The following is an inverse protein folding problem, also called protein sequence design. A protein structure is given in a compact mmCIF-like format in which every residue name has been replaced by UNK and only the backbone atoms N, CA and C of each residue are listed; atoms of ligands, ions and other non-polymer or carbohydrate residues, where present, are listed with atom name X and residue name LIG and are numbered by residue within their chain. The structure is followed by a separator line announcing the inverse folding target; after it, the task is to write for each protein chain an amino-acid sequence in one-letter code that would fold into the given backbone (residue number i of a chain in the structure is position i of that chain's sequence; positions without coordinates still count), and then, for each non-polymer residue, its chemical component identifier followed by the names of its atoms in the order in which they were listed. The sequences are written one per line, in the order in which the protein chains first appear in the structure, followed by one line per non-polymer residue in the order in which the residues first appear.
data_IF_349269911734
#
_entry.id   IF_349269911734
#
_cell.length_a   1.000
_cell.length_b   1.000
_cell.length_c   1.000
_cell.angle_alpha   90.00
_cell.angle_beta   90.00
_cell.angle_gamma   90.00
#
_symmetry.space_group_name_H-M   'P 1'
#
loop_
_entity.id
_entity.type
_entity.pdbx_description
1 polymer ?
#
# COMPACT_ATOMS: atom_id res chain seq x y z
N UNK A 1 -2.96 -18.48 9.25
CA UNK A 1 -3.62 -17.50 8.08
C UNK A 1 -2.94 -17.98 7.23
N UNK A 2 -4.08 -18.06 5.74
CA UNK A 2 -3.19 -18.89 4.09
C UNK A 2 -2.01 -18.13 3.80
N UNK A 3 -1.60 -16.90 4.58
CA UNK A 3 -0.34 -16.79 4.34
C UNK A 3 0.97 -17.25 5.35
N UNK A 4 0.52 -17.59 6.28
CA UNK A 4 1.86 -17.59 7.21
C UNK A 4 2.95 -19.08 6.33
N UNK A 5 2.44 -19.23 5.46
CA UNK A 5 3.56 -20.12 4.52
C UNK A 5 4.84 -19.73 3.65
N UNK A 6 4.35 -18.61 3.53
CA UNK A 6 4.75 -17.74 2.80
C UNK A 6 6.38 -16.95 3.73
N UNK A 7 7.58 -17.42 3.18
CA UNK A 7 9.11 -17.22 3.90
C UNK A 7 9.92 -16.55 3.45
N UNK A 8 10.39 -15.24 3.61
CA UNK A 8 11.81 -14.43 3.12
C UNK A 8 12.81 -15.90 2.92
N UNK A 9 13.12 -15.84 1.70
CA UNK A 9 14.55 -17.08 1.45
C UNK A 9 15.33 -16.66 0.39
N UNK A 10 16.32 -17.73 0.81
CA UNK A 10 17.85 -17.37 -0.12
C UNK A 10 17.98 -18.44 -0.96
N UNK A 11 18.10 -18.26 -2.34
CA UNK A 11 18.89 -19.02 -3.05
C UNK A 11 20.56 -19.27 -3.00
N UNK A 12 20.59 -20.56 -2.46
CA UNK A 12 22.15 -20.87 -2.25
C UNK A 12 22.52 -21.04 -3.47
N UNK A 13 21.80 -21.51 -4.18
CA UNK A 13 23.01 -22.49 -5.44
C UNK A 13 22.11 -22.05 -6.33
N UNK A 14 21.97 -22.64 -8.08
CA UNK A 14 20.83 -22.27 -8.94
C UNK A 14 21.78 -22.86 -10.13
N UNK A 15 21.37 -24.27 -10.45
CA UNK A 15 21.64 -24.94 -11.41
C UNK A 15 20.48 -25.16 -12.76
N UNK A 16 21.11 -25.25 -13.83
CA UNK A 16 20.31 -25.88 -14.64
C UNK A 16 19.50 -27.33 -14.65
N UNK A 17 18.40 -27.19 -14.77
CA UNK A 17 17.09 -28.36 -14.99
C UNK A 17 17.95 -29.17 -15.76
N UNK A 18 17.77 -30.78 -15.72
CA UNK A 18 18.81 -31.70 -16.52
C UNK A 18 17.61 -31.89 -17.45
N UNK A 19 16.59 -31.91 -17.38
CA UNK A 19 15.46 -32.26 -18.57
C UNK A 19 14.70 -31.02 -18.80
N UNK A 20 15.21 -29.79 -18.56
CA UNK A 20 14.46 -28.67 -19.18
C UNK A 20 15.12 -27.23 -19.26
N UNK A 21 14.99 -26.71 -20.35
CA UNK A 21 16.31 -25.76 -20.91
C UNK A 21 15.59 -24.66 -20.21
N UNK A 22 14.30 -24.43 -19.71
CA UNK A 22 13.86 -22.97 -19.44
C UNK A 22 13.77 -23.41 -17.83
N UNK A 23 13.97 -23.85 -17.25
CA UNK A 23 13.75 -24.30 -15.80
C UNK A 23 15.28 -24.76 -14.98
N UNK A 24 15.45 -23.91 -13.80
CA UNK A 24 16.63 -24.04 -12.84
C UNK A 24 16.07 -24.76 -11.79
N UNK A 25 17.03 -25.47 -11.06
CA UNK A 25 16.66 -26.20 -9.71
C UNK A 25 18.09 -25.61 -8.11
N UNK A 26 16.90 -24.77 -7.67
CA UNK A 26 17.45 -24.18 -6.50
C UNK A 26 17.97 -24.79 -5.66
N UNK A 27 18.60 -24.53 -4.53
CA UNK A 27 18.71 -24.89 -3.38
C UNK A 27 18.70 -23.64 -2.88
N UNK A 28 17.01 -23.87 -2.42
CA UNK A 28 16.41 -22.34 -1.07
C UNK A 28 16.85 -22.48 0.46
N UNK A 29 18.07 -21.48 1.32
CA UNK A 29 17.68 -21.86 2.39
C UNK A 29 16.36 -20.95 2.93
N UNK A 30 15.70 -21.61 3.64
CA UNK A 30 13.91 -21.43 3.92
C UNK A 30 14.42 -20.82 5.89
N UNK A 31 15.85 -21.04 6.57
CA UNK A 31 15.90 -20.59 7.76
C UNK A 31 15.64 -22.01 8.44
N UNK A 32 15.98 -23.07 7.87
CA UNK A 32 15.64 -24.81 8.27
C UNK A 32 17.22 -25.29 8.37
N UNK A 33 17.28 -26.27 9.02
CA UNK A 33 19.07 -26.78 8.99
C UNK A 33 19.49 -27.35 7.48
N UNK A 34 18.43 -27.81 6.67
CA UNK A 34 19.05 -28.35 5.43
C UNK A 34 18.21 -27.30 4.35
N UNK A 35 19.00 -27.24 3.26
CA UNK A 35 17.98 -26.26 2.43
C UNK A 35 17.37 -27.45 1.44
N UNK A 36 16.32 -26.79 1.01
CA UNK A 36 15.03 -27.79 0.11
C UNK A 36 15.56 -27.24 -1.31
N UNK A 37 14.85 -28.11 -2.52
CA UNK A 37 14.96 -28.09 -3.69
C UNK A 37 14.00 -27.34 -4.43
N UNK A 38 13.99 -26.59 -5.21
CA UNK A 38 12.60 -25.47 -5.86
C UNK A 38 13.04 -25.95 -7.17
N UNK A 39 11.85 -26.15 -7.88
CA UNK A 39 12.13 -26.10 -9.30
C UNK A 39 11.73 -24.44 -9.73
N UNK A 40 12.64 -23.90 -10.77
CA UNK A 40 11.96 -22.25 -10.85
C UNK A 40 12.54 -21.78 -12.26
N UNK A 41 11.36 -21.55 -12.91
CA UNK A 41 11.56 -20.87 -14.16
C UNK A 41 11.52 -19.56 -14.32
N UNK A 42 11.86 -18.99 -13.50
CA UNK A 42 12.05 -17.70 -13.51
C UNK A 42 13.55 -17.41 -13.97
N UNK A 43 13.81 -15.88 -14.86
CA UNK A 43 14.72 -15.72 -15.74
C UNK A 43 15.74 -15.11 -14.53
N UNK A 44 15.20 -14.78 -13.92
CA UNK A 44 15.75 -14.10 -12.73
C UNK A 44 16.58 -14.89 -11.70
N UNK A 45 16.44 -16.04 -11.34
CA UNK A 45 16.56 -16.58 -10.73
C UNK A 45 17.91 -17.14 -10.29
N UNK A 46 18.99 -16.59 -9.35
CA UNK A 46 20.00 -17.45 -9.05
C UNK A 46 20.81 -16.99 -7.81
N UNK A 47 22.01 -17.38 -7.75
CA UNK A 47 22.72 -17.70 -6.28
C UNK A 47 22.53 -16.13 -5.88
N UNK A 48 22.10 -16.30 -4.12
CA UNK A 48 22.55 -15.26 -3.40
C UNK A 48 21.24 -14.09 -3.17
N UNK A 49 20.32 -14.50 -4.13
CA UNK A 49 18.77 -13.54 -4.58
C UNK A 49 18.54 -14.18 -3.23
N UNK A 50 17.73 -12.93 -2.24
CA UNK A 50 16.70 -12.94 -1.39
C UNK A 50 15.80 -12.95 -2.29
N UNK A 51 14.60 -13.87 -1.46
CA UNK A 51 12.85 -13.78 -2.55
C UNK A 51 11.91 -14.30 -1.57
N UNK A 52 10.92 -14.73 -2.09
CA UNK A 52 9.73 -14.98 -1.38
C UNK A 52 9.59 -16.68 -2.08
N UNK A 53 9.56 -17.60 -0.81
CA UNK A 53 8.91 -18.29 -0.68
C UNK A 53 7.76 -18.98 -0.31
N UNK A 54 7.02 -19.65 -1.06
CA UNK A 54 5.55 -20.18 -0.61
C UNK A 54 5.91 -22.11 -0.39
N UNK A 55 5.35 -22.72 0.49
CA UNK A 55 5.73 -23.85 1.13
C UNK A 55 4.38 -24.41 0.88
N UNK A 56 4.64 -26.03 0.73
CA UNK A 56 3.28 -26.85 0.30
C UNK A 56 2.28 -26.56 1.44
N UNK A 57 0.90 -26.48 0.89
CA UNK A 57 -0.27 -26.38 1.78
C UNK A 57 -0.52 -24.68 1.28
N UNK A 58 0.46 -23.70 0.86
CA UNK A 58 0.27 -22.57 0.72
C UNK A 58 -1.13 -22.37 -0.46
N UNK A 59 -1.71 -21.37 -0.40
CA UNK A 59 -2.56 -20.90 -1.27
C UNK A 59 -2.17 -19.59 -2.06
N UNK A 60 -1.98 -19.56 -3.23
CA UNK A 60 -1.50 -18.53 -4.19
C UNK A 60 -2.16 -17.64 -3.93
N UNK A 61 -2.14 -15.64 -4.17
CA UNK A 61 -3.01 -15.50 -3.57
C UNK A 61 -3.64 -14.85 -5.06
N UNK A 62 -2.96 -14.60 -5.83
CA UNK A 62 -3.46 -14.55 -7.20
C UNK A 62 -4.41 -15.16 -8.03
N UNK A 63 -4.18 -16.64 -8.09
CA UNK A 63 -4.92 -17.28 -8.84
C UNK A 63 -5.37 -18.37 -7.87
N UNK A 64 -5.05 -18.33 -6.42
CA UNK A 64 -5.97 -19.41 -5.60
C UNK A 64 -5.32 -20.59 -5.97
N UNK A 65 -4.11 -20.82 -6.53
CA UNK A 65 -3.68 -22.13 -6.60
C UNK A 65 -2.96 -22.88 -5.56
N UNK A 66 -3.24 -23.78 -4.64
CA UNK A 66 -2.68 -24.77 -3.53
C UNK A 66 -1.62 -25.64 -3.91
N UNK A 67 -0.54 -25.01 -2.90
CA UNK A 67 0.94 -25.62 -3.50
C UNK A 67 0.64 -27.73 -2.75
N UNK A 68 1.76 -27.87 -3.46
CA UNK A 68 1.75 -29.44 -3.04
C UNK A 68 3.20 -29.75 -3.38
N UNK A 69 3.80 -30.68 -3.16
CA UNK A 69 5.60 -31.05 -3.30
C UNK A 69 4.73 -31.68 -4.33
N UNK A 70 5.63 -31.47 -5.63
CA UNK A 70 5.33 -32.37 -6.81
C UNK A 70 6.77 -32.61 -7.91
N UNK A 71 6.60 -33.55 -8.50
CA UNK A 71 7.78 -33.74 -9.40
C UNK A 71 7.66 -33.25 -10.98
N UNK A 72 8.68 -32.17 -11.12
CA UNK A 72 8.79 -31.60 -12.00
C UNK A 72 9.86 -32.43 -13.17
N UNK A 73 9.10 -32.98 -14.26
CA UNK A 73 10.14 -33.81 -14.97
C UNK A 73 11.73 -34.36 -14.65
N UNK A 74 10.99 -34.69 -13.53
CA UNK A 74 11.64 -36.15 -13.01
C UNK A 74 12.46 -35.35 -11.40
N UNK A 75 12.64 -33.95 -11.20
CA UNK A 75 13.18 -33.14 -10.17
C UNK A 75 12.20 -33.07 -9.07
N UNK A 76 12.20 -33.30 -7.82
CA UNK A 76 11.33 -33.19 -6.90
C UNK A 76 11.17 -31.71 -6.55
N UNK A 77 10.20 -30.88 -6.48
CA UNK A 77 10.08 -29.28 -6.36
C UNK A 77 9.49 -29.34 -4.83
N UNK A 78 9.82 -28.96 -3.56
CA UNK A 78 9.65 -28.54 -2.53
C UNK A 78 8.74 -27.15 -2.45
N UNK A 79 7.32 -26.82 -3.07
CA UNK A 79 7.03 -25.47 -3.19
C UNK A 79 7.28 -24.87 -3.93
N UNK A 80 7.14 -23.61 -3.94
CA UNK A 80 7.70 -22.06 -5.57
C UNK A 80 8.19 -21.25 -4.61
N UNK A 81 9.09 -20.54 -5.94
CA UNK A 81 9.33 -19.49 -5.41
C UNK A 81 8.42 -17.85 -6.31
N UNK A 82 7.80 -17.24 -5.77
CA UNK A 82 6.92 -16.19 -6.21
C UNK A 82 7.36 -14.80 -6.65
N UNK A 83 6.48 -14.36 -7.99
CA UNK A 83 6.60 -13.37 -8.49
C UNK A 83 5.86 -12.02 -7.39
N UNK A 84 6.08 -11.23 -7.87
CA UNK A 84 4.85 -9.75 -7.25
C UNK A 84 3.71 -9.97 -7.45
N UNK A 85 3.37 -10.77 -8.74
CA UNK A 85 1.80 -11.18 -9.43
C UNK A 85 1.63 -11.86 -8.47
N UNK A 86 1.74 -12.96 -8.00
CA UNK A 86 1.36 -14.38 -7.58
C UNK A 86 1.05 -14.10 -6.30
N UNK A 87 1.71 -12.76 -5.26
CA UNK A 87 1.79 -12.42 -3.74
C UNK A 87 0.60 -11.28 -3.82
N UNK A 88 0.17 -10.84 -4.75
CA UNK A 88 -0.69 -9.86 -5.46
C UNK A 88 0.23 -8.40 -4.92
N UNK A 89 1.33 -8.08 -4.90
CA UNK A 89 1.96 -6.95 -4.10
C UNK A 89 2.31 -6.29 -5.91
N UNK A 90 2.19 -6.67 -7.48
CA UNK A 90 2.35 -5.72 -7.93
C UNK A 90 1.47 -6.77 -9.28
N UNK A 91 1.56 -6.04 -10.56
CA UNK A 91 1.57 -6.30 -11.75
C UNK A 91 2.60 -7.06 -12.70
N UNK A 92 3.66 -6.95 -12.14
CA UNK A 92 4.90 -7.70 -12.23
C UNK A 92 4.90 -9.09 -12.94
N UNK A 93 5.37 -9.76 -13.13
CA UNK A 93 5.23 -11.12 -13.51
C UNK A 93 6.60 -11.39 -14.30
N UNK A 94 7.27 -10.95 -14.77
CA UNK A 94 8.65 -11.17 -15.19
C UNK A 94 9.98 -11.83 -14.37
N UNK A 95 9.58 -13.01 -13.41
CA UNK A 95 10.81 -13.35 -12.53
C UNK A 95 10.08 -13.14 -10.83
N UNK A 96 11.35 -13.69 -10.29
CA UNK A 96 10.52 -13.71 -8.73
C UNK A 96 11.27 -12.68 -8.13
N UNK A 97 10.45 -12.39 -6.87
CA UNK A 97 10.16 -11.21 -6.36
C UNK A 97 11.90 -11.39 -5.63
N UNK A 98 12.39 -9.96 -5.81
CA UNK A 98 13.73 -9.59 -5.34
C UNK A 98 13.58 -8.92 -4.35
N UNK A 99 13.86 -9.64 -3.10
CA UNK A 99 14.26 -8.60 -1.76
C UNK A 99 15.40 -8.19 -1.89
N UNK A 100 15.31 -6.57 -0.92
CA UNK A 100 16.66 -5.90 -0.39
C UNK A 100 17.22 -6.66 0.74
N UNK A 101 18.42 -6.65 0.35
CA UNK A 101 19.33 -6.89 1.40
C UNK A 101 19.53 -6.55 2.52
N UNK A 102 19.22 -4.88 2.56
CA UNK A 102 19.67 -4.47 3.73
C UNK A 102 18.32 -4.65 4.73
N UNK A 103 17.34 -5.00 3.90
CA UNK A 103 16.02 -4.65 5.03
C UNK A 103 15.74 -6.42 5.66
N UNK A 104 16.29 -7.66 4.34
CA UNK A 104 15.87 -8.67 4.48
C UNK A 104 16.53 -10.01 5.00
N UNK A 105 17.99 -9.64 4.90
CA UNK A 105 19.36 -10.46 4.76
C UNK A 105 19.11 -11.50 6.04
N UNK A 106 18.52 -10.61 7.29
CA UNK A 106 18.64 -11.12 8.83
C UNK A 106 16.62 -12.06 8.97
N UNK A 107 16.30 -12.29 8.08
CA UNK A 107 14.88 -12.22 7.71
C UNK A 107 14.60 -13.79 7.38
N UNK A 108 15.57 -14.09 6.99
CA UNK A 108 15.76 -15.82 6.17
C UNK A 108 14.92 -16.91 7.32
N UNK A 109 13.68 -17.59 6.73
CA UNK A 109 12.50 -18.20 7.39
C UNK A 109 11.66 -17.54 8.16
N UNK A 110 11.89 -16.49 8.45
CA UNK A 110 10.67 -15.39 8.77
C UNK A 110 9.59 -15.27 7.66
N UNK A 111 8.05 -15.50 8.29
CA UNK A 111 7.26 -15.12 7.78
C UNK A 111 6.73 -13.54 7.01
N UNK A 112 6.98 -13.94 5.28
CA UNK A 112 7.14 -12.95 4.70
C UNK A 112 6.10 -11.91 5.22
N UNK A 113 4.75 -12.11 5.26
CA UNK A 113 3.71 -11.12 5.72
C UNK A 113 3.48 -10.87 6.80
N UNK A 114 4.05 -11.02 8.01
CA UNK A 114 3.81 -10.81 9.41
C UNK A 114 4.32 -9.64 9.67
N UNK A 115 4.74 -9.08 8.94
CA UNK A 115 5.09 -7.70 9.56
C UNK A 115 5.13 -6.43 8.22
N UNK A 116 5.53 -6.82 7.40
CA UNK A 116 5.76 -5.74 5.83
C UNK A 116 4.72 -5.29 5.17
N UNK A 117 3.72 -5.58 5.48
CA UNK A 117 2.30 -5.45 4.84
C UNK A 117 1.51 -4.77 6.26
N UNK A 118 0.56 -3.24 6.09
CA UNK A 118 -0.73 -2.85 6.93
C UNK A 118 -1.65 -3.89 6.33
N UNK A 119 -2.32 -4.20 7.42
CA UNK A 119 -3.65 -4.64 7.53
C UNK A 119 -4.77 -3.74 6.91
N UNK A 120 -4.87 -4.14 5.71
CA UNK A 120 -5.99 -3.14 4.61
C UNK A 120 -7.02 -3.99 4.80
N UNK A 121 -8.43 -3.17 5.16
CA UNK A 121 -9.75 -3.77 4.89
C UNK A 121 -10.79 -3.12 3.90
N UNK A 122 -10.88 -3.79 2.80
CA UNK A 122 -11.90 -3.22 1.86
C UNK A 122 -13.40 -3.28 2.21
N UNK A 123 -13.93 -2.01 2.18
CA UNK A 123 -15.16 -1.70 2.68
C UNK A 123 -16.09 -1.06 1.96
N UNK A 124 -17.29 -1.94 1.45
CA UNK A 124 -18.32 -1.39 0.52
C UNK A 124 -19.29 -0.45 1.26
N UNK A 125 -19.18 0.93 1.56
CA UNK A 125 -20.42 1.91 1.81
C UNK A 125 -21.23 2.10 1.11
N UNK A 126 -22.66 2.32 1.79
CA UNK A 126 -24.15 2.04 1.17
C UNK A 126 -23.95 4.00 0.95
N UNK A 127 -24.29 4.32 -0.27
CA UNK A 127 -24.70 5.50 -0.57
C UNK A 127 -25.27 6.35 0.64
N UNK A 128 -26.55 6.27 1.76
CA UNK A 128 -26.79 6.88 2.64
C UNK A 128 -25.92 6.89 3.49
N UNK A 129 -24.72 6.27 3.58
CA UNK A 129 -23.67 6.35 4.67
C UNK A 129 -22.58 7.12 4.66
N UNK A 130 -22.20 8.37 3.84
CA UNK A 130 -20.93 9.19 3.19
C UNK A 130 -20.04 9.43 4.83
N UNK A 131 -20.66 9.62 5.61
CA UNK A 131 -20.42 9.48 6.69
C UNK A 131 -18.58 8.35 6.86
N UNK A 132 -19.01 7.47 6.72
CA UNK A 132 -18.27 6.01 6.37
C UNK A 132 -17.10 6.00 5.43
N UNK A 133 -17.19 6.93 4.90
CA UNK A 133 -16.34 6.64 3.61
C UNK A 133 -14.85 7.31 4.20
N UNK A 134 -14.26 7.54 5.82
CA UNK A 134 -13.48 7.37 6.24
C UNK A 134 -12.90 6.85 7.47
N UNK A 135 -11.27 6.38 7.57
CA UNK A 135 -11.25 5.76 9.01
C UNK A 135 -12.48 6.28 10.30
N UNK A 136 -12.25 7.31 10.18
CA UNK A 136 -13.11 7.95 11.16
C UNK A 136 -14.55 8.11 11.70
N UNK A 137 -15.22 7.80 10.44
CA UNK A 137 -16.66 7.33 10.29
C UNK A 137 -16.79 6.01 10.61
N UNK A 138 -15.71 5.33 9.96
CA UNK A 138 -16.21 3.94 10.80
C UNK A 138 -15.54 3.71 11.96
N UNK A 139 -14.52 3.88 12.58
CA UNK A 139 -14.07 3.79 14.26
C UNK A 139 -15.58 4.50 15.14
N UNK A 140 -15.96 5.54 14.68
CA UNK A 140 -17.21 6.02 15.14
C UNK A 140 -18.39 5.01 15.36
N UNK A 141 -18.85 4.17 13.69
CA UNK A 141 -19.66 3.44 14.07
C UNK A 141 -19.47 2.13 14.58
N UNK A 142 -18.39 1.20 14.68
CA UNK A 142 -18.06 0.00 15.45
C UNK A 142 -17.95 0.78 17.22
N UNK A 143 -17.63 1.88 17.22
CA UNK A 143 -18.01 2.37 18.66
C UNK A 143 -19.42 2.19 19.11
N UNK A 144 -20.14 2.98 18.55
CA UNK A 144 -21.69 2.95 18.60
C UNK A 144 -22.34 1.46 19.02
N UNK A 145 -21.74 0.24 18.04
CA UNK A 145 -21.96 -0.81 17.44
C UNK A 145 -21.28 -1.72 18.92
N UNK A 146 -20.56 -0.79 20.35
CA UNK A 146 -19.95 -1.83 21.14
C UNK A 146 -18.75 -2.51 21.01
N UNK A 147 -18.24 -2.10 19.82
CA UNK A 147 -16.98 -3.08 19.40
C UNK A 147 -15.78 -2.21 20.14
N UNK A 148 -16.10 -1.20 20.32
CA UNK A 148 -15.05 -0.77 21.48
C UNK A 148 -14.84 1.01 21.57
N UNK A 149 -14.26 1.74 22.22
CA UNK A 149 -14.20 3.26 22.11
C UNK A 149 -13.53 4.48 21.38
N UNK A 150 -13.93 5.03 20.49
CA UNK A 150 -13.45 5.98 19.61
C UNK A 150 -12.78 7.24 20.44
N UNK A 151 -11.33 6.87 20.30
CA UNK A 151 -10.34 8.12 20.67
C UNK A 151 -10.79 9.16 20.19
N UNK A 152 -10.78 10.36 21.55
CA UNK A 152 -10.64 12.03 21.21
C UNK A 152 -9.38 12.13 20.12
N UNK A 153 -9.61 12.98 19.18
CA UNK A 153 -8.82 13.70 18.58
C UNK A 153 -8.27 14.27 19.19
N UNK A 154 -6.87 14.42 19.24
CA UNK A 154 -5.77 15.47 19.34
C UNK A 154 -5.47 16.89 18.83
N UNK A 155 -6.05 17.68 19.40
CA UNK A 155 -5.78 19.05 18.15
C UNK A 155 -4.72 19.52 18.93
N UNK A 156 -3.81 19.67 18.73
CA UNK A 156 -2.42 20.18 18.82
C UNK A 156 -3.05 22.12 18.31
N UNK A 157 -2.66 22.90 19.58
CA UNK A 157 -3.31 24.20 19.17
C UNK A 157 -2.30 24.89 18.10
N UNK A 158 -2.27 25.01 16.88
CA UNK A 158 -1.43 25.80 16.09
C UNK A 158 -1.82 27.01 16.71
N UNK A 159 -0.58 27.58 16.86
CA UNK A 159 -0.68 29.60 16.77
C UNK A 159 -0.96 29.88 15.64
N UNK A 160 -2.17 30.30 15.08
CA UNK A 160 -2.13 31.26 14.17
C UNK A 160 -1.72 32.37 14.34
N UNK A 161 -0.42 32.63 12.84
CA UNK A 161 0.44 33.83 13.02
C UNK A 161 -0.08 34.98 11.95
N UNK A 162 -0.35 35.95 11.72
CA UNK A 162 -1.12 36.98 11.10
C UNK A 162 -2.24 36.89 10.58
N UNK A 163 -2.52 37.41 9.60
CA UNK A 163 -3.98 37.89 8.60
C UNK A 163 -3.30 37.26 7.14
N UNK A 164 -4.26 36.14 6.79
CA UNK A 164 -4.10 36.02 5.01
C UNK A 164 -5.05 37.13 4.13
N UNK A 165 -4.26 37.40 3.00
CA UNK A 165 -4.90 38.61 1.96
C UNK A 165 -5.29 37.96 1.32
N UNK A 166 -5.81 36.56 1.28
CA UNK A 166 -6.47 36.02 -0.10
C UNK A 166 -8.20 36.17 0.91
N UNK A 167 -8.79 36.53 -0.22
CA UNK A 167 -10.25 36.87 0.44
C UNK A 167 -10.87 35.29 -0.25
N UNK A 168 -11.97 34.44 0.64
CA UNK A 168 -12.91 33.44 -0.32
C UNK A 168 -14.06 34.03 -0.08
N UNK A 169 -14.61 33.91 -0.88
CA UNK A 169 -16.00 34.56 -0.99
C UNK A 169 -17.01 32.84 -1.42
N UNK A 170 -18.18 32.52 -1.42
CA UNK A 170 -19.11 32.06 -2.11
C UNK A 170 -20.45 32.52 -2.57
N UNK A 171 -20.98 32.39 -3.75
CA UNK A 171 -21.84 32.96 -4.39
C UNK A 171 -23.11 32.57 -3.53
N UNK A 172 -24.10 32.89 -3.63
CA UNK A 172 -25.18 33.51 -2.77
C UNK A 172 -26.30 32.70 -4.26
N UNK A 173 -26.74 31.47 -4.63
CA UNK A 173 -27.32 30.93 -5.56
C UNK A 173 -28.04 30.00 -5.08
N UNK A 174 -29.35 29.88 -5.43
CA UNK A 174 -30.17 29.15 -4.82
C UNK A 174 -30.34 27.40 -5.10
N UNK A 175 -28.90 27.00 -5.52
CA UNK A 175 -28.87 25.41 -5.84
C UNK A 175 -26.95 25.78 -5.31
N UNK A 176 -26.88 26.33 -4.77
CA UNK A 176 -25.43 26.16 -3.99
C UNK A 176 -25.25 25.27 -2.96
N UNK A 177 -24.23 24.53 -3.89
CA UNK A 177 -24.10 23.07 -2.72
C UNK A 177 -22.76 23.22 -1.56
N UNK A 178 -21.96 24.36 -1.90
CA UNK A 178 -21.36 24.84 -0.89
C UNK A 178 -21.84 25.77 0.16
N UNK A 179 -21.81 25.38 1.21
CA UNK A 179 -22.69 26.42 2.66
C UNK A 179 -21.31 27.07 3.45
N UNK A 180 -20.16 26.35 3.24
CA UNK A 180 -18.90 26.80 4.37
C UNK A 180 -17.61 26.46 3.64
N UNK A 181 -17.22 27.38 3.90
CA UNK A 181 -15.40 27.15 2.86
C UNK A 181 -14.32 27.63 3.73
N UNK A 182 -13.63 26.58 4.34
CA UNK A 182 -12.63 27.05 5.34
C UNK A 182 -11.25 27.22 4.50
N UNK A 183 -10.69 28.08 4.49
CA UNK A 183 -9.23 28.21 3.93
C UNK A 183 -8.13 28.51 5.04
N UNK A 184 -6.74 28.40 5.04
CA UNK A 184 -5.60 28.99 5.61
C UNK A 184 -4.45 28.65 4.64
N UNK A 185 -4.12 30.31 4.82
CA UNK A 185 -2.62 30.02 4.25
C UNK A 185 -1.41 29.45 5.26
N UNK A 186 -0.46 29.02 4.54
CA UNK A 186 0.87 28.45 5.58
C UNK A 186 1.69 28.83 4.71
N UNK A 187 2.50 29.72 5.09
CA UNK A 187 3.68 30.12 4.25
C UNK A 187 5.45 29.11 5.05
N UNK A 188 6.05 29.48 4.13
CA UNK A 188 7.36 28.72 4.45
C UNK A 188 7.40 27.53 4.06
N UNK A 189 6.33 26.46 3.32
CA UNK A 189 6.25 25.43 3.04
C UNK A 189 6.90 25.37 1.50
N UNK A 190 7.87 24.17 2.18
CA UNK A 190 8.24 23.48 0.65
C UNK A 190 8.10 21.97 0.44
N UNK A 191 7.52 21.87 -0.98
CA UNK A 191 6.97 20.54 -1.11
C UNK A 191 8.11 20.12 -1.42
N UNK A 192 8.18 19.04 -0.95
CA UNK A 192 9.27 17.68 -0.94
C UNK A 192 8.40 16.33 -1.31
N UNK A 193 9.52 15.12 -1.37
CA UNK A 193 8.95 13.74 -1.35
C UNK A 193 8.16 13.55 0.25
N UNK A 194 6.98 12.85 0.31
CA UNK A 194 6.01 12.53 1.29
C UNK A 194 7.25 11.57 2.57
N UNK A 195 7.19 11.94 3.32
CA UNK A 195 8.10 10.72 4.76
C UNK A 195 7.90 9.51 4.74
N UNK A 196 8.52 8.33 4.67
CA UNK A 196 8.57 7.32 4.83
C UNK A 196 6.92 6.65 5.38
N UNK A 197 6.68 7.25 6.01
CA UNK A 197 5.65 6.61 7.10
C UNK A 197 4.46 7.04 6.06
N UNK A 198 3.91 8.21 5.90
CA UNK A 198 2.79 8.43 4.90
C UNK A 198 2.81 7.91 3.47
N UNK A 199 4.24 8.11 2.98
CA UNK A 199 4.60 7.02 1.96
C UNK A 199 3.75 5.06 1.52
N UNK A 200 4.45 5.13 2.82
CA UNK A 200 3.77 3.57 3.15
C UNK A 200 2.26 3.66 3.81
N UNK A 201 1.76 4.20 4.29
CA UNK A 201 0.50 4.77 4.25
C UNK A 201 -0.68 4.52 2.98
N UNK A 202 0.18 5.92 2.27
CA UNK A 202 -0.40 6.07 0.86
C UNK A 202 -0.38 4.85 -0.04
N UNK A 203 0.53 3.99 -0.15
CA UNK A 203 0.76 2.67 -0.73
C UNK A 203 0.09 1.84 -0.19
N UNK A 204 -0.34 1.26 1.15
CA UNK A 204 -0.72 0.26 1.63
C UNK A 204 -2.92 0.53 1.38
N UNK A 205 -3.09 1.79 0.69
CA UNK A 205 -4.29 2.15 0.26
C UNK A 205 -4.53 1.96 -1.37
N UNK A 206 -3.31 1.38 -2.09
CA UNK A 206 -3.06 1.04 -3.41
C UNK A 206 -3.28 2.42 -4.19
N UNK A 207 -2.67 3.47 -3.60
CA UNK A 207 -2.60 4.73 -3.98
C UNK A 207 -0.73 5.22 -4.07
N UNK A 208 -0.88 5.73 -5.35
CA UNK A 208 1.21 6.02 -5.42
C UNK A 208 0.99 7.14 -4.87
N UNK A 209 2.18 7.35 -3.91
CA UNK A 209 2.80 8.91 -3.42
C UNK A 209 3.14 9.34 -4.72
N UNK A 210 2.74 11.18 -4.70
CA UNK A 210 3.32 11.85 -5.50
C UNK A 210 4.25 13.29 -5.22
N UNK A 211 3.15 13.53 -3.93
CA UNK A 211 4.39 14.73 -3.36
C UNK A 211 3.73 14.90 -1.49
N UNK A 212 4.59 15.69 -1.19
CA UNK A 212 4.24 15.45 0.58
C UNK A 212 3.07 16.77 0.29
N UNK A 213 2.77 17.24 0.01
CA UNK A 213 1.24 18.59 -0.12
C UNK A 213 0.26 17.49 -0.93
N UNK A 214 0.33 16.76 -1.48
CA UNK A 214 -1.10 15.88 -2.47
C UNK A 214 -1.11 14.74 -1.05
N UNK A 215 -0.02 14.31 -0.91
CA UNK A 215 -0.40 12.71 -0.34
C UNK A 215 -1.12 13.07 1.12
N UNK A 216 -0.50 14.45 1.89
CA UNK A 216 -1.26 15.03 3.19
C UNK A 216 -2.96 15.45 2.97
N UNK A 217 -3.12 16.01 1.83
CA UNK A 217 -4.45 15.99 1.02
C UNK A 217 -5.13 14.98 1.58
N UNK A 218 -5.13 13.84 0.49
CA UNK A 218 -5.40 12.19 0.07
C UNK A 218 -5.21 11.83 1.64
N UNK A 219 -4.55 11.69 2.28
CA UNK A 219 -4.14 11.22 4.12
C UNK A 219 -5.54 11.79 4.89
N UNK A 220 -5.56 13.06 4.47
CA UNK A 220 -7.19 13.69 5.52
C UNK A 220 -8.29 12.97 4.83
N UNK A 221 -8.12 13.18 3.59
CA UNK A 221 -9.29 12.71 3.16
C UNK A 221 -9.77 11.06 3.52
N UNK A 222 -8.87 10.43 3.25
CA UNK A 222 -9.29 9.17 3.96
C UNK A 222 -8.84 8.46 5.44
N UNK A 223 -8.29 9.65 6.30
CA UNK A 223 -8.51 9.18 7.87
C UNK A 223 -9.59 10.10 8.18
N UNK A 224 -10.27 11.27 7.69
CA UNK A 224 -11.23 12.04 8.37
C UNK A 224 -12.50 11.90 7.31
N UNK A 225 -12.38 11.58 6.59
CA UNK A 225 -13.73 12.27 5.22
C UNK A 225 -13.86 13.60 5.15
N UNK A 226 -12.80 13.76 4.96
CA UNK A 226 -12.33 15.29 4.61
C UNK A 226 -11.68 15.79 3.47
N UNK A 227 -12.07 15.59 1.83
CA UNK A 227 -11.33 16.29 1.50
C UNK A 227 -11.16 17.58 1.09
N UNK A 228 -9.46 17.91 0.85
CA UNK A 228 -8.65 19.08 0.86
C UNK A 228 -8.37 19.37 -0.80
N UNK A 229 -8.10 20.64 -0.74
CA UNK A 229 -7.27 21.05 -1.97
C UNK A 229 -6.29 22.59 -1.65
N UNK A 230 -5.60 21.95 -2.12
CA UNK A 230 -4.26 22.62 -2.12
C UNK A 230 -3.68 23.92 -3.11
N UNK A 231 -3.58 24.93 -2.68
CA UNK A 231 -3.34 25.83 -4.10
C UNK A 231 -2.27 26.82 -3.74
N UNK A 232 -1.59 26.99 -5.14
CA UNK A 232 0.05 27.92 -5.00
C UNK A 232 -0.33 29.04 -4.57
N UNK A 233 -0.82 30.15 -3.24
CA UNK A 233 -0.91 31.39 -2.89
C UNK A 233 -0.55 32.40 -3.66
N UNK A 234 0.56 32.27 -4.77
CA UNK A 234 1.62 32.85 -5.43
C UNK A 234 0.50 33.03 -6.81
N UNK A 235 0.17 32.20 -7.28
CA UNK A 235 -1.10 31.95 -8.44
C UNK A 235 -2.30 32.29 -8.53
N UNK A 236 -2.79 32.58 -7.15
CA UNK A 236 -4.42 33.23 -6.52
C UNK A 236 -3.92 34.68 -6.81
N UNK A 237 -4.61 35.28 -7.88
CA UNK A 237 -4.65 36.91 -8.13
C UNK A 237 -5.50 37.88 -7.20
N UNK A 238 -6.23 37.44 -6.80
CA UNK A 238 -7.02 38.19 -5.36
C UNK A 238 -7.98 37.33 -4.82
N UNK A 239 -8.52 36.32 -4.98
CA UNK A 239 -9.45 35.62 -3.87
C UNK A 239 -10.25 34.21 -4.94
N UNK A 240 -10.34 33.54 -3.90
CA UNK A 240 -11.00 32.17 -4.62
C UNK A 240 -12.81 32.50 -4.32
N UNK A 241 -13.05 32.23 -5.44
CA UNK A 241 -14.69 31.98 -5.41
C UNK A 241 -15.40 30.79 -5.63
N UNK A 242 -16.25 30.80 -4.56
CA UNK A 242 -16.97 29.26 -5.02
C UNK A 242 -18.41 29.63 -5.20
N UNK A 243 -18.23 28.71 -6.48
CA UNK A 243 -19.58 29.17 -7.26
C UNK A 243 -19.78 27.59 -8.31
N UNK A 244 -20.86 27.46 -8.44
CA UNK A 244 -21.53 26.44 -9.20
C UNK A 244 -20.88 27.14 -10.91
N UNK A 245 -20.39 25.42 -11.69
CA UNK A 245 -20.32 25.82 -13.00
C UNK A 245 -21.21 26.69 -13.33
N UNK A 246 -20.75 27.34 -15.04
CA UNK A 246 -21.36 27.72 -15.52
C UNK A 246 -21.69 26.98 -17.12
N UNK A 247 -22.66 27.30 -17.99
CA UNK A 247 -22.39 26.60 -18.95
C UNK A 247 -21.70 26.88 -20.06
N UNK A 248 -20.73 25.84 -20.40
CA UNK A 248 -19.64 26.00 -21.32
C UNK A 248 -18.63 26.61 -20.85
N UNK A 249 -18.46 26.19 -19.34
CA UNK A 249 -17.01 26.27 -18.97
C UNK A 249 -16.69 24.94 -19.04
#
# INVERSE_FOLDING_TARGET
SELDNFKVAKIINAEQHPNADRLKVCDVDIGEKNTIKVVCGAPNARKNLLTVYAGPGSIIPKNKMKLSISKIRGVTSHGMLCSESELNLSNESEGITELKQEKYSKQIGKKFFQNNFEKVVDLSITPNRPDCLGVRGVARDLAAAGVGKLKNIQNKNIKKEGSQNIKVSITKDKNQGCTIFGSCLIKGVKNKESPKWLKDKIESLGQKPISAIVDITNYVMFDLNRPLHAYDADKIDKEIIVRNSKKGE
#
